data_IF_708073975737
#
_entry.id   IF_708073975737
#
_cell.length_a   1.000
_cell.length_b   1.000
_cell.length_c   1.000
_cell.angle_alpha   90.00
_cell.angle_beta   90.00
_cell.angle_gamma   90.00
#
_symmetry.space_group_name_H-M   'P 1'
#
loop_
_entity.id
_entity.type
_entity.pdbx_description
1 polymer ?
#
# COMPACT_ATOMS: atom_id res chain seq x y z
N UNK A 1 -37.80 38.71 16.55
CA UNK A 1 -37.22 39.25 15.47
C UNK A 1 -36.04 39.79 15.60
N UNK A 2 -35.15 38.94 15.18
CA UNK A 2 -33.39 38.56 14.93
C UNK A 2 -33.37 39.02 13.43
N UNK A 3 -32.95 39.93 12.40
CA UNK A 3 -32.59 39.81 11.48
C UNK A 3 -31.59 39.29 10.99
N UNK A 4 -31.63 38.35 10.29
CA UNK A 4 -30.64 37.39 10.21
C UNK A 4 -30.05 38.10 8.89
N UNK A 5 -28.84 38.86 9.09
CA UNK A 5 -28.38 39.89 7.62
C UNK A 5 -27.67 38.90 6.64
N UNK A 6 -28.37 38.48 5.40
CA UNK A 6 -28.34 37.33 4.32
C UNK A 6 -26.48 38.39 4.02
N UNK A 7 -25.62 38.35 5.01
CA UNK A 7 -24.26 39.07 3.79
C UNK A 7 -23.38 37.98 2.95
N UNK A 8 -23.64 38.55 1.49
CA UNK A 8 -23.65 38.71 0.45
C UNK A 8 -22.19 39.48 0.35
N UNK A 9 -21.11 39.06 0.61
CA UNK A 9 -20.02 39.75 0.42
C UNK A 9 -18.98 39.10 -0.47
N UNK A 10 -18.27 39.53 -1.51
CA UNK A 10 -18.36 39.90 -2.70
C UNK A 10 -17.41 39.56 -3.87
N UNK A 11 -17.99 39.08 -4.80
CA UNK A 11 -16.92 39.29 -5.97
C UNK A 11 -15.93 40.07 -5.88
N UNK A 12 -15.15 40.59 -5.26
CA UNK A 12 -14.32 41.65 -5.24
C UNK A 12 -12.88 41.05 -5.43
N UNK A 13 -12.72 40.22 -5.14
CA UNK A 13 -11.29 39.23 -4.69
C UNK A 13 -11.33 38.14 -6.31
N UNK A 14 -12.23 37.94 -6.63
CA UNK A 14 -12.28 36.44 -7.76
C UNK A 14 -11.43 36.39 -8.63
N UNK A 15 -11.02 37.60 -9.33
CA UNK A 15 -10.32 37.56 -10.50
C UNK A 15 -8.87 37.70 -9.56
N UNK A 16 -8.59 38.05 -8.93
CA UNK A 16 -6.91 38.37 -8.33
C UNK A 16 -6.75 36.72 -7.29
N UNK A 17 -7.90 35.95 -7.07
CA UNK A 17 -7.03 34.74 -6.66
C UNK A 17 -7.82 33.49 -7.30
N UNK A 18 -8.33 33.74 -8.29
CA UNK A 18 -8.39 33.01 -9.75
C UNK A 18 -7.07 33.32 -10.33
N UNK A 19 -6.35 34.21 -10.93
CA UNK A 19 -4.89 34.29 -11.41
C UNK A 19 -3.82 33.92 -10.57
N UNK A 20 -4.06 34.11 -9.27
CA UNK A 20 -2.99 33.44 -8.50
C UNK A 20 -2.87 32.31 -8.41
N UNK A 21 -4.09 31.58 -8.53
CA UNK A 21 -4.60 30.25 -8.42
C UNK A 21 -4.26 29.30 -9.46
N UNK A 22 -4.27 29.83 -10.86
CA UNK A 22 -3.86 29.82 -12.46
C UNK A 22 -2.19 29.91 -12.16
N UNK A 23 -2.18 30.98 -12.11
CA UNK A 23 -0.40 31.21 -11.81
C UNK A 23 0.19 29.87 -11.65
N UNK A 24 -0.30 29.44 -10.13
CA UNK A 24 0.36 28.39 -9.79
C UNK A 24 0.53 26.82 -10.52
N UNK A 25 -0.81 26.84 -10.94
CA UNK A 25 -1.12 25.35 -11.87
C UNK A 25 -0.19 25.41 -13.32
N UNK A 26 -0.44 26.59 -13.41
CA UNK A 26 0.39 26.56 -15.04
C UNK A 26 1.92 26.60 -14.53
N UNK A 27 2.77 26.86 -13.31
CA UNK A 27 4.15 26.89 -12.87
C UNK A 27 3.97 25.05 -12.97
N UNK A 28 3.23 24.42 -12.55
CA UNK A 28 3.22 22.83 -12.08
C UNK A 28 3.28 22.50 -13.03
N UNK A 29 2.26 22.91 -14.46
CA UNK A 29 2.19 22.22 -15.70
C UNK A 29 3.38 22.27 -16.17
N UNK A 30 4.89 23.03 -16.19
CA UNK A 30 5.54 23.15 -17.08
C UNK A 30 6.64 22.07 -16.49
N UNK A 31 6.55 21.02 -15.38
CA UNK A 31 7.06 19.75 -15.35
C UNK A 31 6.46 18.86 -15.96
N UNK A 32 5.21 18.60 -16.11
CA UNK A 32 4.77 17.84 -17.24
C UNK A 32 4.60 17.84 -18.89
N UNK A 33 4.39 17.26 -19.83
CA UNK A 33 4.60 17.32 -21.07
C UNK A 33 3.19 17.53 -21.27
N UNK A 34 2.29 17.41 -21.00
CA UNK A 34 0.84 17.59 -21.83
C UNK A 34 0.41 19.15 -20.44
N UNK A 35 -0.73 18.99 -21.82
CA UNK A 35 -2.20 20.61 -21.33
C UNK A 35 -2.30 19.82 -20.36
N UNK A 36 -2.75 18.61 -19.61
CA UNK A 36 -3.64 18.08 -18.77
C UNK A 36 -2.94 17.96 -17.02
N UNK A 37 -3.47 18.54 -16.12
CA UNK A 37 -2.95 18.71 -14.76
C UNK A 37 -3.64 18.29 -13.60
N UNK A 38 -2.98 17.06 -12.70
CA UNK A 38 -3.90 16.69 -11.96
C UNK A 38 -3.93 17.50 -10.62
N UNK A 39 -4.33 18.26 -10.07
CA UNK A 39 -4.34 18.54 -8.53
C UNK A 39 -5.06 18.09 -7.90
N UNK A 40 -4.54 17.27 -6.84
CA UNK A 40 -4.99 16.60 -5.31
C UNK A 40 -5.45 17.95 -4.59
N UNK A 41 -6.58 18.25 -4.03
CA UNK A 41 -7.29 18.56 -3.31
C UNK A 41 -7.36 17.56 -1.80
N UNK A 42 -6.96 17.75 -1.04
CA UNK A 42 -7.08 16.95 0.41
C UNK A 42 -5.75 17.03 1.31
N UNK A 43 -5.79 16.37 2.19
CA UNK A 43 -4.29 15.84 3.26
C UNK A 43 -5.18 15.09 3.97
N UNK A 44 -4.44 14.90 5.20
CA UNK A 44 -4.88 13.89 6.12
C UNK A 44 -5.72 14.17 7.17
N UNK A 45 -6.95 13.24 6.43
CA UNK A 45 -8.42 13.26 7.41
C UNK A 45 -9.07 14.96 7.31
N UNK A 46 -9.04 15.05 5.56
CA UNK A 46 -9.50 16.22 5.38
C UNK A 46 -10.88 15.84 5.11
N UNK A 47 -12.07 17.00 4.64
CA UNK A 47 -13.72 16.56 4.45
C UNK A 47 -14.35 15.66 5.56
N UNK A 48 -13.84 15.84 6.72
CA UNK A 48 -14.84 14.95 7.76
C UNK A 48 -15.94 15.78 8.17
N UNK A 49 -15.86 17.09 7.86
CA UNK A 49 -17.26 17.75 8.69
C UNK A 49 -18.00 18.24 7.00
N UNK A 50 -19.05 18.27 7.25
CA UNK A 50 -20.16 18.93 6.14
C UNK A 50 -19.33 20.39 5.75
N UNK A 51 -19.40 21.44 7.27
CA UNK A 51 -18.98 22.72 6.49
C UNK A 51 -17.65 22.75 5.89
N UNK A 52 -16.40 21.94 5.82
CA UNK A 52 -15.22 22.16 5.82
C UNK A 52 -15.74 21.58 4.08
N UNK A 53 -16.13 20.46 3.94
CA UNK A 53 -16.34 19.99 2.09
C UNK A 53 -17.39 20.41 1.69
N UNK A 54 -18.34 21.58 2.24
CA UNK A 54 -18.88 23.04 1.60
C UNK A 54 -18.66 24.21 1.50
N UNK A 55 -17.27 24.56 2.01
CA UNK A 55 -16.81 25.36 2.12
C UNK A 55 -15.86 25.03 0.83
N UNK A 56 -15.17 24.29 0.88
CA UNK A 56 -14.19 23.73 -0.12
C UNK A 56 -14.81 23.65 -1.56
N UNK A 57 -15.91 23.09 -1.40
CA UNK A 57 -16.06 23.03 -2.64
C UNK A 57 -16.87 24.35 -3.30
N UNK A 58 -17.46 24.88 -2.71
CA UNK A 58 -18.13 26.31 -2.96
C UNK A 58 -16.90 27.47 -3.37
N UNK A 59 -16.19 27.88 -2.95
CA UNK A 59 -14.91 28.06 -3.25
C UNK A 59 -13.51 27.91 -4.14
N UNK A 60 -14.02 26.73 -4.81
CA UNK A 60 -13.31 26.57 -5.89
C UNK A 60 -14.31 26.30 -6.98
N UNK A 61 -15.72 25.67 -6.64
CA UNK A 61 -16.82 26.23 -7.66
C UNK A 61 -16.58 27.72 -8.22
N UNK A 62 -16.83 28.93 -7.02
CA UNK A 62 -16.64 29.89 -7.58
C UNK A 62 -15.12 30.31 -8.57
N UNK A 63 -13.80 30.10 -8.26
CA UNK A 63 -12.85 30.13 -8.95
C UNK A 63 -12.67 29.40 -10.20
N UNK A 64 -13.78 28.10 -10.58
CA UNK A 64 -13.53 27.19 -11.51
C UNK A 64 -14.62 28.35 -12.75
N UNK A 65 -15.32 28.57 -11.65
CA UNK A 65 -16.67 29.48 -12.55
C UNK A 65 -16.16 31.07 -13.31
N UNK A 66 -15.23 31.53 -12.80
CA UNK A 66 -14.36 32.74 -13.37
C UNK A 66 -13.36 32.36 -14.02
N UNK A 67 -12.26 31.04 -13.70
CA UNK A 67 -11.61 30.72 -15.00
C UNK A 67 -12.24 30.53 -15.81
N UNK A 68 -13.15 29.23 -16.34
CA UNK A 68 -13.68 28.89 -17.33
C UNK A 68 -14.70 29.95 -18.31
N UNK A 69 -15.03 31.38 -17.50
CA UNK A 69 -15.98 32.11 -18.17
C UNK A 69 -14.96 32.67 -18.80
N UNK A 70 -13.66 32.79 -18.57
CA UNK A 70 -12.54 34.02 -18.75
C UNK A 70 -11.71 33.47 -20.34
N UNK A 71 -12.65 33.54 -21.94
CA UNK A 71 -11.83 32.66 -22.58
C UNK A 71 -10.11 33.33 -22.90
N UNK A 72 -9.34 34.40 -22.56
CA UNK A 72 -8.24 35.20 -22.41
C UNK A 72 -7.36 34.11 -21.47
N UNK A 73 -7.79 32.95 -20.43
CA UNK A 73 -7.03 32.40 -19.44
C UNK A 73 -6.64 31.10 -20.48
N UNK A 74 -7.43 31.39 -21.11
CA UNK A 74 -6.80 29.71 -22.26
C UNK A 74 -6.60 28.43 -20.93
N UNK A 75 -7.78 28.60 -20.02
CA UNK A 75 -7.84 27.40 -19.38
C UNK A 75 -9.37 26.58 -18.92
N UNK A 76 -9.24 25.51 -18.72
CA UNK A 76 -10.41 24.84 -18.24
C UNK A 76 -10.19 23.81 -16.89
N UNK A 77 -10.92 24.44 -16.39
CA UNK A 77 -10.84 23.87 -14.89
C UNK A 77 -11.79 23.40 -13.92
N UNK A 78 -12.32 21.99 -13.66
CA UNK A 78 -13.07 21.10 -13.15
C UNK A 78 -12.76 20.57 -11.65
N UNK A 79 -13.92 19.97 -11.04
CA UNK A 79 -13.58 18.76 -10.22
C UNK A 79 -13.68 17.64 -10.80
N UNK A 80 -12.77 16.91 -10.66
CA UNK A 80 -11.80 15.14 -11.14
C UNK A 80 -11.75 14.11 -10.80
N UNK A 81 -11.81 12.66 -11.45
CA UNK A 81 -11.25 11.56 -10.77
C UNK A 81 -9.78 11.67 -10.81
N UNK A 82 -9.11 10.46 -10.76
CA UNK A 82 -8.06 9.96 -11.05
C UNK A 82 -7.94 9.19 -11.94
N UNK A 83 -9.52 8.53 -12.44
CA UNK A 83 -9.65 7.83 -13.69
C UNK A 83 -9.94 8.95 -15.15
N UNK A 84 -10.69 9.94 -14.60
CA UNK A 84 -11.10 11.00 -15.37
C UNK A 84 -9.65 11.70 -16.42
N UNK A 85 -8.84 11.78 -15.44
CA UNK A 85 -7.37 12.57 -15.28
C UNK A 85 -6.51 11.50 -16.42
N UNK A 86 -6.29 10.53 -16.09
CA UNK A 86 -5.67 9.20 -16.64
C UNK A 86 -6.39 9.43 -17.88
N UNK A 87 -7.88 8.99 -18.48
CA UNK A 87 -8.56 8.59 -19.54
C UNK A 87 -8.10 10.28 -20.42
N UNK A 88 -8.19 11.37 -20.21
CA UNK A 88 -7.81 12.51 -20.64
C UNK A 88 -6.87 12.59 -20.99
N UNK A 89 -5.68 12.26 -20.72
CA UNK A 89 -4.02 12.47 -20.81
C UNK A 89 -4.17 11.20 -21.69
N UNK A 90 -4.33 9.88 -21.83
CA UNK A 90 -4.32 9.17 -22.72
C UNK A 90 -4.83 9.26 -23.99
N UNK A 91 -5.91 10.09 -24.07
CA UNK A 91 -6.50 10.47 -25.12
C UNK A 91 -5.67 11.78 -26.31
N UNK A 92 -5.44 12.29 -25.20
CA UNK A 92 -4.83 13.59 -25.74
C UNK A 92 -3.05 12.99 -26.35
N UNK A 93 -2.67 12.08 -25.48
CA UNK A 93 -1.33 11.19 -25.84
C UNK A 93 -1.39 10.90 -27.64
N UNK A 94 -2.41 10.26 -27.41
CA UNK A 94 -3.12 9.54 -28.84
C UNK A 94 -2.98 10.25 -30.09
N UNK A 95 -3.16 11.98 -29.99
CA UNK A 95 -3.64 12.67 -30.73
C UNK A 95 -2.03 13.91 -31.06
N UNK A 96 -1.51 13.53 -29.90
CA UNK A 96 -0.32 14.91 -30.14
C UNK A 96 0.80 14.04 -29.73
N UNK A 97 2.00 13.74 -30.24
CA UNK A 97 3.22 13.29 -30.45
C UNK A 97 4.31 14.08 -29.19
N UNK A 98 4.26 13.30 -27.91
CA UNK A 98 4.59 14.20 -27.05
C UNK A 98 6.27 13.65 -26.83
N UNK A 99 6.86 12.92 -28.12
CA UNK A 99 8.08 12.57 -27.99
C UNK A 99 9.33 13.28 -28.12
N UNK A 100 10.39 12.96 -27.32
CA UNK A 100 11.75 14.02 -27.55
C UNK A 100 12.28 12.93 -28.22
N UNK A 101 13.70 13.69 -29.00
CA UNK A 101 14.13 12.85 -29.86
C UNK A 101 15.23 12.13 -29.48
N UNK A 102 15.77 12.36 -28.23
CA UNK A 102 16.89 11.10 -27.88
C UNK A 102 16.43 9.76 -26.45
N UNK A 103 15.02 10.00 -26.17
CA UNK A 103 14.59 9.32 -25.38
C UNK A 103 13.50 7.78 -25.86
N UNK A 104 14.24 6.70 -25.03
CA UNK A 104 13.94 5.14 -24.76
C UNK A 104 12.11 5.62 -24.50
N UNK A 105 11.11 5.51 -26.04
CA UNK A 105 9.58 5.44 -25.28
C UNK A 105 9.24 4.57 -24.55
N UNK A 106 8.02 4.81 -24.15
CA UNK A 106 7.08 3.37 -23.70
C UNK A 106 6.31 2.85 -24.74
N UNK A 107 6.29 1.62 -24.74
CA UNK A 107 6.06 0.61 -25.60
C UNK A 107 3.71 0.99 -25.33
N UNK A 108 3.58 1.18 -24.42
CA UNK A 108 2.03 1.29 -23.76
C UNK A 108 1.80 2.78 -24.47
N UNK A 109 2.88 3.83 -24.71
CA UNK A 109 2.12 5.40 -24.59
C UNK A 109 3.10 6.05 -25.42
N UNK A 110 2.99 6.44 -26.45
CA UNK A 110 4.10 7.19 -27.37
C UNK A 110 3.90 8.56 -26.67
N UNK A 111 5.12 9.10 -26.72
CA UNK A 111 5.37 10.64 -26.06
C UNK A 111 5.72 10.31 -24.68
N UNK A 112 5.91 9.37 -24.39
CA UNK A 112 6.54 9.12 -22.55
C UNK A 112 7.79 8.36 -22.53
N UNK A 113 8.64 8.36 -21.30
CA UNK A 113 9.90 7.47 -21.05
C UNK A 113 9.75 5.97 -21.26
N UNK A 114 9.83 5.15 -20.74
CA UNK A 114 10.07 3.90 -20.16
C UNK A 114 11.05 4.74 -18.93
N UNK A 115 10.71 3.65 -17.92
CA UNK A 115 11.37 3.62 -16.59
C UNK A 115 11.82 2.33 -16.03
N UNK A 116 13.04 1.86 -15.47
CA UNK A 116 12.76 0.50 -14.56
C UNK A 116 13.63 0.92 -13.55
N UNK A 117 13.29 0.39 -12.34
CA UNK A 117 14.32 0.56 -10.97
C UNK A 117 13.39 0.67 -9.71
N UNK A 118 13.49 1.12 -9.11
CA UNK A 118 12.66 1.07 -7.81
C UNK A 118 13.32 2.66 -7.10
N UNK A 119 12.51 2.95 -6.35
CA UNK A 119 12.71 4.15 -5.50
C UNK A 119 13.34 4.36 -4.10
N UNK A 120 13.83 3.49 -4.14
CA UNK A 120 14.65 2.66 -2.76
C UNK A 120 16.19 3.83 -2.73
N UNK A 121 16.55 4.28 -1.29
CA UNK A 121 15.87 4.48 -0.33
C UNK A 121 15.48 6.10 -0.38
N UNK A 122 14.13 6.23 -0.15
CA UNK A 122 13.72 7.46 -0.03
C UNK A 122 14.03 8.65 1.47
N UNK A 123 14.63 9.29 0.56
CA UNK A 123 15.08 10.90 1.67
C UNK A 123 13.75 12.20 1.17
N UNK A 124 13.22 12.93 2.05
CA UNK A 124 12.20 13.88 1.91
C UNK A 124 13.36 15.21 1.78
N UNK A 125 14.32 15.35 2.72
CA UNK A 125 15.38 16.20 2.75
C UNK A 125 16.80 15.78 2.51
N UNK A 126 17.17 16.36 1.99
CA UNK A 126 19.18 16.43 1.92
C UNK A 126 19.35 14.81 2.14
N UNK A 127 19.90 14.56 3.18
CA UNK A 127 20.74 13.52 3.76
C UNK A 127 19.56 12.47 5.24
N UNK A 128 18.64 13.06 5.18
CA UNK A 128 17.28 12.26 6.28
C UNK A 128 16.70 11.26 5.28
N UNK A 129 17.81 10.26 5.33
CA UNK A 129 17.37 9.05 4.46
C UNK A 129 16.01 7.94 5.40
N UNK A 130 15.20 7.89 5.00
CA UNK A 130 14.22 7.24 5.86
C UNK A 130 14.79 5.23 5.69
N UNK A 131 15.87 4.72 5.95
CA UNK A 131 16.14 3.74 5.71
C UNK A 131 15.99 3.40 7.24
N UNK A 132 15.49 4.16 8.21
CA UNK A 132 15.82 3.20 9.61
C UNK A 132 14.39 2.23 9.94
N UNK A 133 13.49 3.03 9.20
CA UNK A 133 12.09 2.21 9.28
C UNK A 133 12.21 0.41 8.87
N UNK A 134 13.49 0.09 8.20
CA UNK A 134 13.56 -1.14 7.66
C UNK A 134 13.86 -1.85 8.76
N UNK A 135 14.38 -1.13 9.81
CA UNK A 135 14.68 -2.63 11.06
C UNK A 135 13.68 -1.90 12.42
N UNK A 136 13.25 -0.64 12.73
CA UNK A 136 12.38 -0.25 13.49
C UNK A 136 11.11 -1.32 13.95
N UNK A 137 11.25 -1.60 15.53
CA UNK A 137 10.40 -2.39 15.74
C UNK A 137 10.75 -4.12 15.15
N UNK A 138 11.84 -4.88 15.55
CA UNK A 138 12.14 -6.44 14.99
C UNK A 138 11.20 -7.41 15.16
N UNK A 139 10.92 -7.32 16.71
CA UNK A 139 9.69 -8.29 17.01
C UNK A 139 8.36 -8.55 16.05
N UNK A 140 8.28 -7.06 15.71
CA UNK A 140 6.61 -7.43 14.82
C UNK A 140 7.25 -7.41 13.48
N UNK A 141 8.33 -6.94 12.85
CA UNK A 141 8.39 -8.15 11.59
C UNK A 141 8.87 -9.33 11.91
N UNK A 142 9.19 -10.17 12.52
CA UNK A 142 9.64 -11.03 13.05
C UNK A 142 8.13 -12.12 12.86
N UNK A 143 7.08 -11.62 13.91
CA UNK A 143 6.12 -11.56 13.98
C UNK A 143 5.44 -11.95 12.82
N UNK A 144 5.51 -10.74 12.01
CA UNK A 144 4.91 -10.54 10.05
C UNK A 144 5.53 -11.67 9.74
N UNK A 145 6.80 -12.71 9.58
CA UNK A 145 6.78 -13.76 8.73
C UNK A 145 6.46 -14.63 9.41
N UNK A 146 6.44 -14.94 10.37
CA UNK A 146 5.88 -16.10 11.36
C UNK A 146 4.13 -16.08 10.80
N UNK A 147 3.69 -15.28 10.86
CA UNK A 147 2.36 -15.10 10.48
C UNK A 147 1.78 -15.84 8.98
N UNK A 148 2.64 -14.85 7.92
CA UNK A 148 2.63 -14.77 6.81
C UNK A 148 2.54 -16.72 6.40
N UNK A 149 4.14 -17.42 6.93
CA UNK A 149 4.24 -18.56 7.03
C UNK A 149 2.83 -19.70 7.30
N UNK A 150 2.46 -19.39 8.44
CA UNK A 150 1.52 -20.01 9.42
C UNK A 150 -0.07 -20.11 8.64
N UNK A 151 -0.39 -18.84 7.70
CA UNK A 151 -1.24 -18.36 6.68
C UNK A 151 -1.43 -18.93 5.69
N UNK A 152 -0.34 -19.25 5.20
CA UNK A 152 0.05 -20.25 4.10
C UNK A 152 -0.03 -21.71 4.28
N UNK A 153 0.82 -21.99 5.25
CA UNK A 153 0.42 -23.36 5.30
C UNK A 153 -0.82 -23.65 5.74
N UNK A 154 -1.69 -23.04 6.54
CA UNK A 154 -3.21 -23.35 7.13
C UNK A 154 -4.40 -23.55 5.58
N UNK A 155 -3.86 -22.75 4.34
CA UNK A 155 -4.70 -22.29 3.09
C UNK A 155 -4.46 -23.54 2.44
N UNK A 156 -3.73 -24.41 2.61
CA UNK A 156 -3.35 -25.63 2.44
C UNK A 156 -3.95 -26.97 2.79
N UNK A 157 -4.08 -27.05 4.58
CA UNK A 157 -5.68 -27.88 5.11
C UNK A 157 -6.43 -27.45 5.07
N UNK A 158 -6.91 -29.22 4.38
CA UNK A 158 -8.36 -28.79 4.56
C UNK A 158 -9.57 -28.27 6.29
N UNK A 159 -10.79 -27.92 5.62
CA UNK A 159 -11.51 -27.15 7.00
C UNK A 159 -11.95 -28.22 7.91
N UNK A 160 -11.43 -29.29 7.38
CA UNK A 160 -11.74 -30.54 8.23
C UNK A 160 -10.57 -30.91 9.33
N UNK A 161 -9.40 -30.59 9.14
CA UNK A 161 -8.20 -30.49 9.60
C UNK A 161 -8.11 -29.25 10.56
N UNK A 162 -8.47 -28.21 10.08
CA UNK A 162 -8.57 -26.91 10.59
C UNK A 162 -9.64 -26.55 11.67
N UNK A 163 -10.69 -27.32 11.70
CA UNK A 163 -11.50 -27.17 12.57
C UNK A 163 -11.69 -27.98 13.89
N UNK A 164 -10.38 -28.86 13.76
CA UNK A 164 -9.61 -29.61 14.97
C UNK A 164 -8.89 -28.78 16.13
N UNK A 165 -8.61 -27.37 15.54
CA UNK A 165 -7.63 -26.63 16.21
C UNK A 165 -7.94 -25.37 16.80
N UNK A 166 -8.04 -25.05 18.12
CA UNK A 166 -9.13 -23.78 18.41
C UNK A 166 -8.26 -22.76 18.67
N UNK A 167 -6.73 -22.75 18.67
CA UNK A 167 -5.52 -21.86 18.17
C UNK A 167 -4.45 -22.66 18.06
N UNK A 168 -3.41 -21.95 17.32
CA UNK A 168 -2.65 -22.38 16.63
C UNK A 168 -1.50 -23.60 17.17
N UNK A 169 -0.60 -23.65 16.76
CA UNK A 169 0.02 -25.56 17.65
C UNK A 169 1.48 -24.15 18.38
N UNK A 170 1.10 -24.22 19.62
CA UNK A 170 1.63 -23.74 20.29
C UNK A 170 3.05 -24.17 21.08
N UNK A 171 3.88 -24.19 20.84
CA UNK A 171 4.95 -24.82 20.75
C UNK A 171 4.63 -25.46 22.58
N UNK A 172 4.55 -26.86 22.44
CA UNK A 172 4.03 -27.39 23.76
C UNK A 172 5.15 -28.66 23.72
N UNK A 173 5.46 -28.55 25.20
CA UNK A 173 5.91 -29.85 25.35
C UNK A 173 5.96 -30.81 25.85
N UNK A 174 5.87 -31.99 25.09
CA UNK A 174 5.54 -33.54 25.31
C UNK A 174 5.67 -33.52 26.35
N UNK A 175 4.55 -34.58 26.98
CA UNK A 175 4.21 -34.82 28.16
C UNK A 175 4.21 -36.51 28.26
N UNK A 176 5.53 -36.68 27.54
CA UNK A 176 5.69 -38.74 27.80
C UNK A 176 5.77 -39.28 28.93
N UNK A 177 4.92 -40.32 29.01
CA UNK A 177 5.42 -41.43 30.47
C UNK A 177 5.38 -42.66 29.65
N UNK A 178 6.38 -43.21 30.70
CA UNK A 178 6.77 -44.38 30.56
C UNK A 178 5.84 -45.19 30.26
N UNK A 179 5.87 -46.28 29.50
CA UNK A 179 5.61 -47.27 28.71
C UNK A 179 4.33 -46.74 27.93
N UNK A 180 4.30 -45.20 27.22
CA UNK A 180 3.47 -44.71 26.24
C UNK A 180 4.03 -44.01 25.26
N UNK A 181 2.97 -43.77 24.11
CA UNK A 181 3.72 -43.60 22.73
C UNK A 181 2.97 -42.02 22.68
N UNK A 182 3.18 -41.30 22.11
CA UNK A 182 2.76 -39.90 21.52
C UNK A 182 3.46 -39.79 20.02
N UNK A 183 2.24 -39.17 19.32
CA UNK A 183 2.57 -39.56 17.98
C UNK A 183 2.69 -37.49 17.61
N UNK A 184 3.10 -37.31 16.67
CA UNK A 184 3.34 -35.92 15.71
C UNK A 184 3.61 -35.88 14.63
N UNK A 185 2.87 -35.13 13.96
CA UNK A 185 2.70 -34.29 12.50
C UNK A 185 3.45 -33.52 11.95
N UNK A 186 4.52 -34.04 10.70
CA UNK A 186 4.75 -32.96 10.20
C UNK A 186 4.25 -32.56 8.61
N UNK A 187 3.92 -30.92 8.85
CA UNK A 187 3.41 -30.70 7.43
C UNK A 187 4.41 -29.57 7.20
N UNK A 188 4.56 -30.62 5.50
CA UNK A 188 5.27 -29.36 4.45
C UNK A 188 4.46 -28.66 3.49
N UNK A 189 4.31 -27.56 3.87
CA UNK A 189 3.49 -26.52 2.62
C UNK A 189 4.42 -26.37 1.16
N UNK A 190 5.12 -27.08 1.51
CA UNK A 190 6.06 -26.59 -0.01
C UNK A 190 5.66 -27.52 -1.09
N UNK A 191 5.85 -27.50 -2.11
CA UNK A 191 5.88 -28.49 -3.30
C UNK A 191 7.01 -29.70 -3.65
N UNK A 192 7.67 -29.60 -3.06
CA UNK A 192 9.07 -30.30 -3.21
C UNK A 192 9.42 -31.00 -1.35
N UNK A 193 9.72 -32.81 -2.05
CA UNK A 193 10.37 -33.01 -0.61
C UNK A 193 11.57 -32.47 -0.30
N UNK A 194 11.21 -32.36 1.48
CA UNK A 194 11.95 -32.08 2.54
C UNK A 194 12.43 -32.61 3.61
N UNK A 195 13.68 -32.64 3.51
CA UNK A 195 14.19 -33.31 5.04
C UNK A 195 14.81 -32.52 5.68
N UNK A 196 14.56 -31.93 6.87
CA UNK A 196 14.87 -30.82 8.00
C UNK A 196 14.97 -31.70 9.55
N UNK A 197 15.86 -30.87 10.27
CA UNK A 197 15.84 -31.65 11.86
C UNK A 197 14.62 -30.67 12.55
N UNK A 198 13.79 -31.34 12.90
CA UNK A 198 12.43 -30.92 13.82
C UNK A 198 13.42 -31.46 14.86
N UNK A 199 12.89 -29.86 16.32
CA UNK A 199 13.19 -30.01 17.46
C UNK A 199 11.84 -30.06 18.64
N UNK A 200 11.66 -30.73 19.00
CA UNK A 200 10.55 -31.29 20.39
C UNK A 200 11.04 -31.09 21.33
N UNK A 201 10.27 -30.84 22.43
CA UNK A 201 10.54 -30.28 23.46
C UNK A 201 9.97 -31.40 23.72
N UNK A 202 10.62 -31.86 25.15
CA UNK A 202 9.79 -33.49 26.22
C UNK A 202 10.42 -32.82 27.15
N UNK A 203 9.42 -33.32 28.21
CA UNK A 203 9.27 -33.83 29.87
C UNK A 203 10.90 -34.33 30.47
N UNK A 204 11.08 -35.53 29.68
CA UNK A 204 12.11 -36.55 30.24
C UNK A 204 12.77 -36.74 28.94
N UNK A 205 14.11 -37.00 29.21
CA UNK A 205 15.36 -37.01 28.50
C UNK A 205 15.44 -38.39 28.05
N UNK A 206 15.12 -39.58 28.23
CA UNK A 206 14.91 -41.22 27.80
C UNK A 206 13.17 -41.38 27.25
N UNK A 207 13.76 -40.95 25.84
CA UNK A 207 12.86 -41.09 24.88
C UNK A 207 13.49 -41.59 23.54
N UNK A 208 12.61 -42.32 22.88
CA UNK A 208 13.01 -43.07 21.86
C UNK A 208 11.84 -42.71 20.35
N UNK A 209 12.61 -42.04 19.49
CA UNK A 209 11.81 -41.29 18.30
C UNK A 209 11.63 -42.77 17.26
N UNK A 210 10.44 -43.32 16.51
CA UNK A 210 9.56 -43.99 15.77
C UNK A 210 9.62 -43.39 14.64
N UNK A 211 10.08 -43.92 13.39
CA UNK A 211 8.99 -43.47 12.36
C UNK A 211 7.44 -43.76 11.90
N UNK A 212 6.65 -43.62 10.93
CA UNK A 212 5.30 -44.22 11.26
C UNK A 212 5.54 -45.94 10.44
N UNK A 213 6.33 -46.40 10.70
CA UNK A 213 7.13 -47.88 9.98
C UNK A 213 7.32 -48.59 11.48
N UNK A 214 7.55 -47.88 12.53
CA UNK A 214 7.75 -47.99 13.78
C UNK A 214 9.35 -48.49 13.76
N UNK A 215 10.28 -47.60 13.13
CA UNK A 215 11.81 -47.79 12.77
C UNK A 215 12.55 -46.61 13.57
N UNK A 216 13.55 -47.17 14.31
CA UNK A 216 13.95 -46.34 14.95
C UNK A 216 14.92 -45.25 14.17
N UNK A 217 14.22 -43.83 14.39
CA UNK A 217 14.77 -42.26 14.06
C UNK A 217 16.38 -41.97 14.98
N UNK A 218 17.24 -41.83 13.75
CA UNK A 218 18.93 -41.26 14.98
C UNK A 218 18.43 -40.17 15.22
N UNK A 219 18.45 -39.51 16.70
CA UNK A 219 17.91 -38.28 17.27
C UNK A 219 18.83 -38.17 18.09
N UNK A 220 19.25 -37.31 18.50
CA UNK A 220 20.23 -36.68 19.85
C UNK A 220 18.82 -35.35 20.80
N UNK A 221 19.59 -35.73 22.00
CA UNK A 221 19.44 -34.65 22.74
C UNK A 221 20.26 -33.69 23.43
N UNK A 222 19.46 -33.08 24.10
CA UNK A 222 20.19 -31.42 24.64
C UNK A 222 19.53 -30.56 25.79
N UNK A 223 20.14 -30.61 26.67
CA UNK A 223 19.26 -29.59 27.68
C UNK A 223 19.27 -28.34 27.36
N UNK A 224 18.31 -27.75 27.40
CA UNK A 224 18.10 -25.91 27.24
C UNK A 224 18.94 -25.59 27.85
#
# INVERSE_FOLDING_TARGET
>A
MGQTSSGNQPVENIQERALKLLDQYRKKLTLYRTNTLLVPLGGDFCYISIDEAEAQFQNYRTLFDYINSNPSLNAEAHFGTLDEYFRTLRGKADRINYSLPVEAGSDQIGGFSSLSGDFFTYADRQLDYWSGYYISRPFFKAVDRVLEQTLRAVEFESEQVRSKYDVRPVFKAIDAREGTSQYVEFSNPLEQNREEIAMLIVNMPDVTILDSNWTCVRSQASSE
#
